data_IF_750978276336
#
_entry.id   IF_750978276336
#
_cell.length_a   1.000
_cell.length_b   1.000
_cell.length_c   1.000
_cell.angle_alpha   90.00
_cell.angle_beta   90.00
_cell.angle_gamma   90.00
#
_symmetry.space_group_name_H-M   'P 1'
#
loop_
_entity.id
_entity.type
_entity.pdbx_description
1 polymer ?
#
# COMPACT_ATOMS: atom_id res chain seq x y z
N UNK A 1 17.53 -4.07 -9.91
CA UNK A 1 15.77 -4.15 -10.02
C UNK A 1 15.41 -3.73 -11.48
N UNK A 2 16.03 -2.55 -11.89
CA UNK A 2 15.68 -2.29 -12.99
C UNK A 2 16.22 -2.77 -14.41
N UNK A 3 16.88 -3.83 -14.52
CA UNK A 3 17.65 -4.56 -15.71
C UNK A 3 16.56 -5.57 -16.27
N UNK A 4 15.60 -5.68 -15.65
CA UNK A 4 14.83 -6.72 -16.15
C UNK A 4 13.15 -6.22 -16.48
N UNK A 5 13.12 -5.32 -16.19
CA UNK A 5 12.20 -4.28 -17.06
C UNK A 5 11.76 -4.42 -18.18
N UNK A 6 10.53 -4.94 -18.86
CA UNK A 6 10.00 -5.33 -20.31
C UNK A 6 10.64 -3.53 -20.71
N UNK A 7 11.27 -3.23 -21.79
CA UNK A 7 11.34 -2.02 -22.82
C UNK A 7 9.90 -1.22 -22.90
N UNK A 8 9.07 -2.57 -23.47
CA UNK A 8 7.47 -1.78 -23.49
C UNK A 8 6.62 -1.71 -22.13
N UNK A 9 6.79 -1.86 -21.05
CA UNK A 9 6.35 -1.25 -19.94
C UNK A 9 6.99 -0.28 -19.62
N UNK A 10 8.13 0.37 -20.00
CA UNK A 10 8.66 1.41 -19.71
C UNK A 10 8.39 2.59 -20.54
N UNK A 11 8.08 1.90 -21.63
CA UNK A 11 7.87 2.95 -22.63
C UNK A 11 5.72 3.16 -22.60
N UNK A 12 5.42 2.57 -22.67
CA UNK A 12 3.97 3.10 -21.92
C UNK A 12 3.75 3.56 -20.19
N UNK A 13 4.74 3.38 -19.32
CA UNK A 13 4.90 4.27 -18.47
C UNK A 13 4.82 5.41 -18.93
N UNK A 14 6.04 6.04 -19.44
CA UNK A 14 6.35 7.14 -19.93
C UNK A 14 5.57 8.05 -21.01
N UNK A 15 4.98 7.38 -21.65
CA UNK A 15 3.44 7.63 -22.29
C UNK A 15 2.37 8.72 -21.73
N UNK A 16 2.46 7.70 -20.48
CA UNK A 16 1.20 7.85 -19.64
C UNK A 16 1.69 8.73 -18.68
N UNK A 17 2.51 8.75 -17.85
CA UNK A 17 3.25 9.86 -17.48
C UNK A 17 3.58 11.02 -18.30
N UNK A 18 3.82 11.52 -19.33
CA UNK A 18 3.70 12.36 -20.29
C UNK A 18 2.07 12.84 -20.33
N UNK A 19 1.18 12.05 -20.35
CA UNK A 19 0.41 12.33 -20.73
C UNK A 19 -0.78 12.92 -19.67
N UNK A 20 -0.16 12.34 -18.53
CA UNK A 20 -0.42 12.82 -17.42
C UNK A 20 -0.45 14.27 -17.00
N UNK A 21 0.70 14.43 -17.32
CA UNK A 21 1.76 15.92 -17.09
C UNK A 21 0.95 17.16 -17.79
N UNK A 22 0.32 16.53 -18.89
CA UNK A 22 -0.15 17.27 -20.03
C UNK A 22 -1.58 17.69 -19.38
N UNK A 23 -2.25 16.72 -19.55
CA UNK A 23 -3.64 16.44 -19.30
C UNK A 23 -4.59 16.60 -18.30
N UNK A 24 -4.10 16.16 -16.76
CA UNK A 24 -4.96 16.24 -16.21
C UNK A 24 -4.42 17.11 -14.78
N UNK A 25 -4.37 17.99 -13.85
CA UNK A 25 -4.76 18.10 -12.86
C UNK A 25 -5.78 18.00 -11.98
N UNK A 26 -5.82 16.62 -11.51
CA UNK A 26 -6.97 16.20 -11.22
C UNK A 26 -6.42 15.49 -9.82
N UNK A 27 -7.29 16.87 -8.94
CA UNK A 27 -7.34 16.53 -7.63
C UNK A 27 -8.23 15.11 -7.13
N UNK A 28 -8.54 13.99 -7.93
CA UNK A 28 -9.30 13.20 -7.54
C UNK A 28 -8.06 12.07 -6.58
N UNK A 29 -6.60 12.34 -6.68
CA UNK A 29 -5.92 10.73 -6.19
C UNK A 29 -5.67 11.18 -4.63
N UNK A 30 -6.42 12.36 -4.24
CA UNK A 30 -6.33 12.22 -2.30
C UNK A 30 -7.74 11.59 -2.34
N UNK A 31 -8.63 12.31 -2.74
CA UNK A 31 -10.12 11.61 -2.66
C UNK A 31 -10.36 10.07 -2.52
N UNK A 32 -9.45 9.57 -3.91
CA UNK A 32 -9.41 7.89 -4.25
C UNK A 32 -9.07 7.04 -3.16
N UNK A 33 -7.73 7.19 -2.82
CA UNK A 33 -7.40 6.96 -1.06
C UNK A 33 -8.15 6.82 -0.52
N UNK A 34 -9.05 7.91 0.23
CA UNK A 34 -10.24 8.02 1.05
C UNK A 34 -11.73 6.92 0.83
N UNK A 35 -11.69 6.87 -0.38
CA UNK A 35 -13.24 6.32 -1.08
C UNK A 35 -13.37 5.03 -0.71
N UNK A 36 -11.99 4.64 -0.85
CA UNK A 36 -11.33 2.56 -1.01
C UNK A 36 -11.73 2.12 -2.70
N UNK A 37 -11.43 3.04 -3.60
CA UNK A 37 -11.63 3.05 -5.01
C UNK A 37 -10.19 2.84 -5.25
N UNK A 38 -8.70 2.97 -4.52
CA UNK A 38 -7.63 3.00 -4.61
C UNK A 38 -7.41 1.02 -5.10
N UNK A 39 -8.32 0.60 -4.28
CA UNK A 39 -7.63 -1.21 -4.86
C UNK A 39 -8.64 -1.62 -6.12
N UNK A 40 -9.29 -0.46 -6.69
CA UNK A 40 -9.61 -0.94 -8.24
C UNK A 40 -8.66 -0.38 -8.61
N UNK A 41 -8.10 0.67 -8.89
CA UNK A 41 -6.71 1.41 -9.60
C UNK A 41 -5.50 0.52 -9.49
N UNK A 42 -5.33 -0.41 -8.43
CA UNK A 42 -3.83 -0.83 -8.15
C UNK A 42 -4.47 -2.41 -8.56
N UNK A 43 -5.39 -2.89 -9.04
CA UNK A 43 -5.65 -4.06 -10.02
C UNK A 43 -5.69 -3.71 -11.41
N UNK A 44 -6.43 -2.32 -11.77
CA UNK A 44 -6.34 -2.05 -13.25
C UNK A 44 -4.71 -1.76 -13.49
N UNK A 45 -4.08 -1.33 -12.60
CA UNK A 45 -2.55 -1.06 -12.89
C UNK A 45 -1.64 -2.49 -13.20
N UNK A 46 -2.09 -3.46 -11.83
CA UNK A 46 -1.87 -4.76 -11.74
C UNK A 46 -1.67 -5.34 -13.76
N UNK A 47 -3.13 -5.47 -13.64
CA UNK A 47 -3.36 -5.77 -15.51
C UNK A 47 -2.30 -5.00 -16.31
N UNK A 48 -2.25 -4.01 -16.26
CA UNK A 48 -1.16 -3.08 -17.09
C UNK A 48 0.13 -3.36 -17.22
N UNK A 49 0.53 -3.78 -16.25
CA UNK A 49 2.04 -3.57 -15.59
C UNK A 49 2.23 -4.40 -14.27
N UNK A 50 2.32 -6.12 -15.08
CA UNK A 50 2.22 -6.90 -13.84
C UNK A 50 3.72 -7.08 -13.09
N UNK A 51 5.15 -6.45 -13.69
CA UNK A 51 6.34 -6.55 -13.76
C UNK A 51 6.33 -5.78 -13.11
N UNK A 52 5.92 -4.59 -13.21
CA UNK A 52 6.10 -3.03 -12.43
C UNK A 52 5.74 -3.63 -11.22
N UNK A 53 4.29 -3.68 -10.83
CA UNK A 53 3.67 -4.29 -9.89
C UNK A 53 4.67 -5.32 -9.10
N UNK A 54 5.16 -6.30 -9.83
CA UNK A 54 5.72 -7.50 -8.51
C UNK A 54 6.70 -6.94 -8.19
N UNK A 55 7.68 -5.86 -8.59
CA UNK A 55 8.67 -4.95 -8.35
C UNK A 55 8.31 -4.23 -6.88
N UNK A 56 7.52 -3.38 -7.10
CA UNK A 56 7.31 -2.33 -6.38
C UNK A 56 6.22 -2.54 -5.11
N UNK A 57 5.66 -3.84 -5.64
CA UNK A 57 4.55 -4.09 -4.57
C UNK A 57 4.97 -5.18 -3.77
N UNK A 58 4.72 -6.49 -4.45
CA UNK A 58 4.81 -7.92 -4.40
C UNK A 58 6.37 -8.25 -3.51
N UNK A 59 7.19 -7.69 -3.88
CA UNK A 59 8.67 -8.14 -3.05
C UNK A 59 8.83 -7.53 -1.94
N UNK A 60 8.13 -6.13 -1.92
CA UNK A 60 8.75 -5.49 -0.66
C UNK A 60 7.34 -5.70 0.26
N UNK A 61 6.14 -6.18 -0.58
CA UNK A 61 4.94 -7.37 1.20
C UNK A 61 6.01 -8.00 1.30
N UNK A 62 6.70 -9.01 0.61
CA UNK A 62 7.12 -10.23 1.25
C UNK A 62 8.54 -10.13 2.20
N UNK A 63 8.89 -8.61 1.72
CA UNK A 63 10.34 -8.75 2.55
C UNK A 63 9.60 -8.27 4.22
N UNK A 64 8.74 -6.96 3.77
CA UNK A 64 8.44 -6.60 5.10
C UNK A 64 7.36 -7.60 6.05
N UNK A 65 6.77 -8.86 4.98
CA UNK A 65 5.96 -9.64 6.25
C UNK A 65 6.94 -10.58 6.72
N UNK A 66 8.04 -10.93 5.96
CA UNK A 66 9.45 -12.01 6.65
C UNK A 66 9.93 -11.03 7.68
N UNK A 67 9.77 -9.50 8.04
CA UNK A 67 10.82 -9.08 8.88
C UNK A 67 9.19 -8.86 10.60
N UNK A 68 8.32 -8.56 10.02
CA UNK A 68 7.04 -8.33 10.97
C UNK A 68 6.69 -9.76 11.64
N UNK A 69 6.89 -11.02 10.73
CA UNK A 69 6.85 -12.56 11.80
C UNK A 69 8.30 -13.07 12.82
N UNK A 70 9.18 -12.30 11.91
CA UNK A 70 10.30 -12.48 12.45
C UNK A 70 10.68 -11.53 14.13
N UNK A 71 10.15 -10.16 13.78
CA UNK A 71 9.66 -9.38 15.13
C UNK A 71 8.69 -9.81 16.24
N UNK A 72 7.42 -10.49 15.65
CA UNK A 72 6.29 -11.33 16.77
C UNK A 72 6.41 -12.40 17.71
N UNK A 73 7.81 -13.43 16.59
CA UNK A 73 8.57 -14.44 16.76
C UNK A 73 9.39 -14.16 18.32
N UNK A 74 10.17 -12.85 17.82
CA UNK A 74 10.78 -12.68 18.93
C UNK A 74 10.53 -11.88 19.99
N UNK A 75 9.68 -11.26 19.71
CA UNK A 75 8.84 -10.53 21.20
C UNK A 75 6.73 -11.19 21.28
N UNK A 76 6.78 -12.47 21.98
CA UNK A 76 5.50 -12.62 21.84
C UNK A 76 4.78 -12.24 22.94
N UNK A 77 5.62 -11.31 24.07
CA UNK A 77 4.27 -10.64 24.79
C UNK A 77 4.36 -9.13 24.18
N UNK A 78 4.56 -8.54 23.09
CA UNK A 78 5.07 -7.30 22.72
C UNK A 78 3.46 -7.17 21.82
N UNK A 79 2.96 -5.71 21.78
CA UNK A 79 1.86 -5.62 20.58
C UNK A 79 2.62 -4.87 19.42
N UNK A 80 2.73 -5.13 18.66
CA UNK A 80 3.35 -4.76 17.10
C UNK A 80 2.38 -4.14 16.62
N UNK A 81 2.52 -2.63 15.85
CA UNK A 81 1.51 -1.50 15.25
C UNK A 81 2.51 -1.17 14.37
N UNK A 82 2.55 -2.32 12.83
CA UNK A 82 2.86 -1.38 11.90
C UNK A 82 2.18 -0.55 10.53
N UNK A 83 2.78 0.97 10.25
CA UNK A 83 1.83 1.35 9.90
C UNK A 83 2.42 1.27 8.01
N UNK A 84 1.44 1.17 7.23
CA UNK A 84 2.05 1.08 5.54
C UNK A 84 0.64 1.43 4.71
N UNK A 85 1.36 2.03 3.36
CA UNK A 85 0.61 2.47 2.50
C UNK A 85 -0.65 1.48 2.00
N UNK A 86 -1.74 2.10 1.77
CA UNK A 86 -2.84 1.51 1.18
C UNK A 86 -2.39 0.25 0.43
N UNK A 87 -1.73 0.64 -0.57
CA UNK A 87 -1.39 -0.12 -1.92
C UNK A 87 -0.84 -1.70 -1.11
N UNK A 88 -0.06 -1.69 0.15
CA UNK A 88 0.68 -2.68 1.00
C UNK A 88 -0.19 -3.61 1.45
N UNK A 89 -1.74 -3.35 1.86
CA UNK A 89 -2.42 -4.06 2.46
C UNK A 89 -3.07 -5.05 2.70
N UNK A 90 -3.60 -5.36 1.24
CA UNK A 90 -4.24 -6.69 0.87
C UNK A 90 -2.80 -7.47 0.81
N UNK A 91 -2.32 -7.20 0.51
CA UNK A 91 -1.15 -8.41 0.01
C UNK A 91 -0.02 -8.31 1.38
N UNK A 92 -0.11 -7.75 2.02
CA UNK A 92 0.65 -8.52 3.54
C UNK A 92 -0.62 -8.91 4.06
N UNK A 93 -1.70 -8.55 4.40
CA UNK A 93 -2.91 -9.46 5.20
C UNK A 93 -2.64 -10.87 4.54
N UNK A 94 -2.93 -11.18 3.39
CA UNK A 94 -2.65 -12.52 3.04
C UNK A 94 -1.50 -13.28 3.13
N UNK A 95 -0.17 -12.82 3.30
CA UNK A 95 0.85 -13.61 3.77
C UNK A 95 0.97 -13.33 5.33
N UNK A 96 0.30 -12.80 6.07
CA UNK A 96 0.36 -12.59 7.42
C UNK A 96 -0.74 -13.12 7.74
N UNK A 97 -1.56 -14.27 7.27
CA UNK A 97 -2.86 -14.59 7.24
C UNK A 97 -2.59 -15.70 8.77
N UNK A 98 -1.45 -16.40 9.13
CA UNK A 98 -0.52 -17.32 10.39
C UNK A 98 -0.98 -16.42 11.73
N UNK A 99 -0.74 -15.10 11.99
CA UNK A 99 -0.43 -14.41 12.74
C UNK A 99 -1.85 -13.83 13.04
N UNK A 100 -3.20 -13.62 12.03
CA UNK A 100 -4.01 -12.83 12.18
C UNK A 100 -3.84 -11.73 12.87
N UNK A 101 -3.52 -10.69 11.83
CA UNK A 101 -3.12 -8.96 12.47
C UNK A 101 -4.35 -8.45 12.00
N UNK A 102 -4.98 -7.32 12.70
CA UNK A 102 -6.03 -6.62 13.27
C UNK A 102 -5.51 -5.80 12.13
N UNK A 103 -6.50 -5.83 11.04
CA UNK A 103 -6.54 -4.11 9.99
C UNK A 103 -7.36 -3.14 10.18
N UNK A 104 -6.38 -2.15 10.59
CA UNK A 104 -7.42 -0.64 10.62
C UNK A 104 -6.81 0.24 9.43
N UNK A 105 -7.91 0.39 8.67
CA UNK A 105 -7.69 1.22 7.47
C UNK A 105 -8.08 3.11 7.52
N UNK A 106 -7.01 3.53 6.98
CA UNK A 106 -7.28 5.42 6.79
C UNK A 106 -8.96 5.49 6.88
N UNK A 107 -9.43 4.44 5.93
CA UNK A 107 -11.65 5.11 5.69
C UNK A 107 -12.34 4.50 7.22
N UNK A 108 -11.40 4.11 7.97
CA UNK A 108 -12.20 3.61 8.92
C UNK A 108 -11.59 4.39 10.17
N UNK A 109 -10.99 5.09 10.34
CA UNK A 109 -10.40 5.92 11.45
C UNK A 109 -10.97 7.05 11.04
N UNK A 110 -11.48 7.70 9.75
CA UNK A 110 -11.63 8.88 9.13
C UNK A 110 -13.34 8.42 9.13
N UNK A 111 -13.85 7.51 9.84
CA UNK A 111 -15.51 7.30 9.83
C UNK A 111 -15.65 7.58 11.00
N UNK A 112 -14.69 7.03 12.17
CA UNK A 112 -14.84 7.58 13.70
C UNK A 112 -15.01 8.91 14.38
N UNK A 113 -14.92 9.78 13.19
CA UNK A 113 -14.37 11.75 13.48
C UNK A 113 -15.63 12.38 14.54
N UNK A 114 -16.34 11.21 15.22
CA UNK A 114 -17.23 12.09 16.42
C UNK A 114 -16.42 11.42 18.17
N UNK A 115 -15.34 10.81 17.86
CA UNK A 115 -14.74 11.08 18.99
C UNK A 115 -13.14 11.89 18.64
N UNK A 116 -13.17 12.95 19.38
CA UNK A 116 -11.87 13.50 19.60
C UNK A 116 -10.68 12.53 19.87
N UNK A 117 -9.56 12.78 19.12
CA UNK A 117 -8.39 11.93 19.47
C UNK A 117 -7.47 13.19 19.70
N UNK A 118 -7.59 13.22 21.41
CA UNK A 118 -6.24 14.02 21.39
C UNK A 118 -5.05 13.16 21.70
N UNK A 119 -4.00 13.50 20.82
CA UNK A 119 -2.51 13.33 21.78
C UNK A 119 -1.93 13.95 22.47
N UNK A 120 -1.57 12.95 23.93
CA UNK A 120 -0.63 13.73 24.78
C UNK A 120 0.76 13.69 24.62
N UNK A 121 1.38 14.15 24.30
CA UNK A 121 2.84 13.73 23.92
C UNK A 121 3.09 14.29 25.60
N UNK A 122 4.13 13.03 26.20
CA UNK A 122 4.67 13.26 27.16
C UNK A 122 6.32 13.57 27.24
N UNK A 123 6.34 14.56 26.90
CA UNK A 123 7.95 15.29 26.91
C UNK A 123 8.59 14.94 28.10
#
# INVERSE_FOLDING_TARGET
AWKNMPWIELWRMMKEGIFSLIGRSDNNFGNSMVSGDFSKELDEFSEHYPVTKFHLIDRRDTHMCKNLVKLFRHNPNSRIVAVVGEGHVDGMNSKLRSIKPKIVRLRDLLSRKNNTFSFTVKI
#
